data_IF_976653261373
#
_entry.id   IF_976653261373
#
_cell.length_a   1.000
_cell.length_b   1.000
_cell.length_c   1.000
_cell.angle_alpha   90.00
_cell.angle_beta   90.00
_cell.angle_gamma   90.00
#
_symmetry.space_group_name_H-M   'P 1'
#
loop_
_entity.id
_entity.type
_entity.pdbx_description
1 polymer ?
#
# COMPACT_ATOMS: atom_id res chain seq x y z
N UNK A 1 -56.44 30.00 8.73
CA UNK A 1 -54.96 30.57 9.03
C UNK A 1 -54.41 29.82 10.24
N UNK A 2 -53.37 29.24 9.62
CA UNK A 2 -51.61 28.80 9.09
C UNK A 2 -51.31 27.47 9.69
N UNK A 3 -51.35 26.69 8.34
CA UNK A 3 -50.86 25.28 8.52
C UNK A 3 -49.31 25.33 8.28
N UNK A 4 -48.39 24.72 8.67
CA UNK A 4 -47.09 23.95 8.25
C UNK A 4 -46.14 24.81 7.89
N UNK A 5 -45.03 24.21 8.14
CA UNK A 5 -43.72 23.69 7.92
C UNK A 5 -42.58 23.41 8.45
N UNK A 6 -42.41 22.11 8.80
CA UNK A 6 -41.13 21.55 9.09
C UNK A 6 -40.01 21.60 7.83
N UNK A 7 -38.93 22.04 7.79
CA UNK A 7 -38.08 21.97 6.92
C UNK A 7 -36.77 20.80 7.45
N UNK A 8 -37.21 19.85 6.81
CA UNK A 8 -36.41 18.79 6.71
C UNK A 8 -35.53 18.60 5.91
N UNK A 9 -34.15 19.11 6.66
CA UNK A 9 -32.92 19.24 5.78
C UNK A 9 -32.19 17.36 5.97
N UNK A 10 -32.61 16.60 4.83
CA UNK A 10 -32.07 15.54 4.18
C UNK A 10 -31.04 15.67 4.33
N UNK A 11 -29.53 15.62 4.72
CA UNK A 11 -28.53 15.34 4.44
C UNK A 11 -28.54 13.83 4.17
N UNK A 12 -28.29 13.32 2.50
CA UNK A 12 -28.18 12.86 1.91
C UNK A 12 -26.52 12.06 2.05
N UNK A 13 -26.16 11.57 2.78
CA UNK A 13 -24.35 11.32 3.28
C UNK A 13 -24.61 10.23 1.40
N UNK A 14 -23.83 10.76 0.81
CA UNK A 14 -23.43 10.12 -0.44
C UNK A 14 -22.09 8.97 0.24
N UNK A 15 -22.42 7.58 -0.19
CA UNK A 15 -22.05 6.14 0.08
C UNK A 15 -20.97 6.58 -0.94
N UNK A 16 -19.75 6.61 -0.64
CA UNK A 16 -18.43 6.16 -1.43
C UNK A 16 -18.26 4.93 -1.62
N UNK A 17 -18.31 4.60 -2.63
CA UNK A 17 -18.17 2.96 -3.42
C UNK A 17 -16.35 2.42 -2.93
N UNK A 18 -15.77 3.69 -3.19
CA UNK A 18 -14.31 3.26 -3.78
C UNK A 18 -13.59 4.50 -2.57
N UNK A 19 -12.25 4.00 -1.79
CA UNK A 19 -11.55 5.27 -1.54
C UNK A 19 -10.96 5.96 -2.67
N UNK A 20 -10.53 7.40 -2.53
CA UNK A 20 -10.08 8.55 -2.76
C UNK A 20 -8.35 7.65 -3.40
N UNK A 21 -7.93 7.81 -4.69
CA UNK A 21 -7.04 7.74 -5.09
C UNK A 21 -5.59 8.47 -4.56
N UNK A 22 -5.72 9.07 -3.67
CA UNK A 22 -5.12 9.82 -2.44
C UNK A 22 -3.92 9.11 -1.30
N UNK A 23 -2.49 9.37 -1.16
CA UNK A 23 -1.54 8.92 -0.86
C UNK A 23 -1.50 9.59 0.39
N UNK A 24 -1.73 9.33 1.80
CA UNK A 24 -1.89 10.73 2.44
C UNK A 24 -0.60 10.78 3.03
N UNK A 25 0.03 11.12 4.05
CA UNK A 25 1.20 11.99 4.68
C UNK A 25 1.17 10.84 5.38
N UNK A 26 0.16 9.67 6.21
CA UNK A 26 0.46 8.85 7.15
C UNK A 26 0.41 7.18 6.21
N UNK A 27 -0.21 7.35 4.67
CA UNK A 27 0.19 6.18 3.71
C UNK A 27 1.50 6.85 3.50
N UNK A 28 2.21 7.30 3.19
CA UNK A 28 3.43 7.47 2.58
C UNK A 28 4.44 6.96 3.71
N UNK A 29 4.36 6.94 5.39
CA UNK A 29 4.97 6.95 6.30
C UNK A 29 5.42 5.30 6.46
N UNK A 30 3.82 4.86 6.25
CA UNK A 30 3.72 3.33 6.44
C UNK A 30 4.56 2.56 5.19
N UNK A 31 4.09 3.14 3.97
CA UNK A 31 4.61 2.52 2.79
C UNK A 31 6.03 2.62 3.00
N UNK A 32 6.88 3.65 3.54
CA UNK A 32 8.39 3.56 3.74
C UNK A 32 8.64 2.54 4.73
N UNK A 33 8.06 2.07 5.57
CA UNK A 33 8.30 1.24 6.49
C UNK A 33 8.56 0.04 5.71
N UNK A 34 7.65 -0.26 5.05
CA UNK A 34 7.36 -1.53 4.57
C UNK A 34 8.18 -1.84 3.57
N UNK A 35 8.94 -0.97 2.60
CA UNK A 35 10.07 -1.36 2.26
C UNK A 35 10.86 -1.08 2.86
N UNK A 36 11.31 -0.34 3.68
CA UNK A 36 12.47 -0.22 4.49
C UNK A 36 12.61 -2.33 5.46
N UNK A 37 11.41 -2.60 6.01
CA UNK A 37 11.34 -3.97 6.36
C UNK A 37 11.80 -4.96 5.16
N UNK A 38 10.92 -5.12 4.24
CA UNK A 38 11.46 -6.19 2.99
C UNK A 38 12.89 -5.61 2.99
N UNK A 39 13.38 -4.53 2.56
CA UNK A 39 14.64 -4.36 2.24
C UNK A 39 15.78 -4.90 3.22
N UNK A 40 15.65 -4.78 4.22
CA UNK A 40 16.54 -5.31 5.50
C UNK A 40 16.73 -6.75 5.55
N UNK A 41 15.01 -7.39 5.52
CA UNK A 41 14.52 -8.75 5.75
C UNK A 41 15.47 -9.70 4.39
N UNK A 42 15.08 -9.27 3.26
CA UNK A 42 15.53 -9.72 1.96
C UNK A 42 17.34 -9.66 1.99
N UNK A 43 18.06 -8.83 2.75
CA UNK A 43 19.81 -8.69 3.47
C UNK A 43 19.86 -9.51 4.17
N UNK A 44 19.33 -9.64 5.18
CA UNK A 44 19.35 -10.24 6.25
C UNK A 44 19.09 -11.67 6.18
N UNK A 45 17.96 -12.25 5.44
CA UNK A 45 17.86 -13.69 4.72
C UNK A 45 19.19 -14.12 4.17
N UNK A 46 19.53 -13.68 3.54
CA UNK A 46 20.38 -13.92 2.57
C UNK A 46 21.72 -14.13 3.45
N UNK A 47 22.09 -13.08 3.72
CA UNK A 47 23.02 -12.83 4.87
C UNK A 47 23.38 -14.44 5.91
N UNK A 48 22.22 -14.90 6.16
CA UNK A 48 22.05 -15.69 7.29
C UNK A 48 21.72 -16.94 6.49
N UNK A 49 21.73 -17.06 5.60
CA UNK A 49 21.43 -18.47 4.24
C UNK A 49 22.76 -18.75 4.19
N UNK A 50 23.82 -17.74 3.63
CA UNK A 50 25.39 -17.84 3.56
C UNK A 50 26.17 -18.44 4.52
N UNK A 51 25.74 -18.51 5.93
CA UNK A 51 26.08 -19.02 7.21
C UNK A 51 25.32 -20.36 7.44
N UNK A 52 24.47 -20.90 7.12
CA UNK A 52 23.42 -21.65 7.12
C UNK A 52 24.31 -23.00 7.05
N UNK A 53 24.87 -24.00 7.56
CA UNK A 53 25.28 -25.64 7.14
C UNK A 53 24.04 -26.53 6.96
N UNK A 54 22.90 -26.18 7.79
CA UNK A 54 21.62 -27.09 7.66
C UNK A 54 21.18 -26.55 6.38
N UNK A 55 20.79 -27.87 5.01
CA UNK A 55 20.54 -27.55 3.64
C UNK A 55 18.82 -27.26 3.64
N UNK A 56 18.35 -28.16 4.56
CA UNK A 56 16.84 -27.38 4.82
C UNK A 56 16.21 -26.30 5.43
N UNK A 57 17.65 -25.79 6.43
CA UNK A 57 16.62 -24.47 7.10
C UNK A 57 17.56 -23.25 6.02
N UNK A 58 18.66 -23.77 5.36
CA UNK A 58 19.16 -22.65 4.28
C UNK A 58 18.31 -22.40 3.30
N UNK A 59 17.49 -23.32 2.79
CA UNK A 59 16.76 -23.42 1.66
C UNK A 59 15.30 -22.69 2.13
N UNK A 60 14.97 -22.76 3.47
CA UNK A 60 13.97 -21.81 4.44
C UNK A 60 13.71 -20.54 4.19
N UNK A 61 15.33 -20.25 4.58
CA UNK A 61 15.85 -18.89 4.67
C UNK A 61 15.81 -18.14 3.13
N UNK A 62 16.31 -18.87 2.43
CA UNK A 62 16.39 -18.14 0.96
C UNK A 62 15.05 -17.74 0.43
N UNK A 63 13.93 -19.30 0.63
CA UNK A 63 12.58 -18.98 0.09
C UNK A 63 12.04 -17.68 1.15
N UNK A 64 12.15 -17.21 2.64
CA UNK A 64 11.74 -16.26 2.73
C UNK A 64 12.55 -14.94 2.86
N UNK A 65 13.61 -15.02 2.04
CA UNK A 65 14.46 -13.91 1.50
C UNK A 65 13.90 -13.35 -0.13
N UNK A 66 13.51 -14.24 -0.93
CA UNK A 66 12.61 -14.34 -1.79
C UNK A 66 11.23 -13.84 -2.19
N UNK A 67 10.96 -14.06 -0.64
CA UNK A 67 9.54 -13.81 -0.37
C UNK A 67 9.15 -12.12 0.05
N UNK A 68 10.03 -11.79 0.61
CA UNK A 68 10.78 -10.21 0.75
C UNK A 68 10.96 -9.48 -0.07
N UNK A 69 11.43 -10.09 -0.84
CA UNK A 69 12.00 -9.23 -2.67
C UNK A 69 10.86 -9.03 -3.56
N UNK A 70 10.36 -10.30 -3.43
CA UNK A 70 8.76 -9.94 -4.13
C UNK A 70 7.78 -8.85 -3.56
N UNK A 71 7.65 -9.00 -2.28
CA UNK A 71 6.52 -8.22 -1.75
C UNK A 71 7.10 -6.52 -1.97
N UNK A 72 8.12 -6.67 -1.98
CA UNK A 72 9.14 -4.99 -1.58
C UNK A 72 8.53 -4.69 -3.20
N UNK A 73 8.55 -5.49 -4.52
CA UNK A 73 8.66 -5.04 -5.68
C UNK A 73 6.90 -5.23 -6.28
N UNK A 74 6.56 -5.49 -5.28
CA UNK A 74 4.50 -5.24 -5.39
C UNK A 74 4.33 -3.91 -4.65
N UNK A 75 5.07 -3.57 -3.65
CA UNK A 75 4.61 -2.08 -3.38
C UNK A 75 5.24 -1.20 -4.29
N UNK A 76 6.61 -1.01 -4.74
CA UNK A 76 7.14 -0.58 -5.41
C UNK A 76 5.95 -0.33 -7.30
N UNK A 77 5.54 -1.28 -7.17
CA UNK A 77 4.68 -1.94 -8.88
C UNK A 77 3.49 -0.74 -8.71
N UNK A 78 2.99 -0.92 -7.60
CA UNK A 78 1.66 -0.20 -6.83
C UNK A 78 1.78 1.31 -6.29
N UNK A 79 3.03 1.99 -6.13
CA UNK A 79 3.27 3.14 -5.98
C UNK A 79 3.47 3.74 -7.35
N UNK A 80 4.25 3.17 -8.35
CA UNK A 80 4.65 3.67 -9.80
C UNK A 80 3.06 3.40 -10.38
N UNK A 81 2.03 2.98 -10.77
CA UNK A 81 1.10 2.82 -10.49
C UNK A 81 0.21 4.16 -10.47
N UNK A 82 -0.02 4.21 -8.98
CA UNK A 82 -0.68 5.08 -8.46
C UNK A 82 -0.54 6.69 -9.28
N UNK A 83 1.01 7.19 -9.22
CA UNK A 83 1.10 7.72 -9.36
C UNK A 83 1.32 8.54 -10.93
N UNK A 84 0.99 7.46 -11.84
CA UNK A 84 0.78 7.17 -13.09
C UNK A 84 -0.96 7.28 -13.24
N UNK A 85 -1.98 7.05 -11.63
CA UNK A 85 -3.37 7.20 -12.17
C UNK A 85 -3.62 8.81 -11.84
N UNK A 86 -2.63 8.87 -10.80
CA UNK A 86 -2.85 10.43 -10.36
C UNK A 86 -2.87 11.53 -11.34
N UNK A 87 -1.28 11.25 -11.74
CA UNK A 87 -1.48 11.80 -13.30
C UNK A 87 -2.70 12.44 -14.33
N UNK A 88 -3.12 11.16 -14.70
CA UNK A 88 -4.13 10.91 -15.70
C UNK A 88 -5.49 11.95 -15.11
N UNK A 89 -5.91 11.56 -13.81
CA UNK A 89 -6.82 12.23 -13.23
C UNK A 89 -6.70 14.02 -13.46
N UNK A 90 -5.96 14.10 -13.36
CA UNK A 90 -5.10 15.60 -13.49
C UNK A 90 -5.50 16.02 -14.57
N UNK A 91 -4.98 15.60 -15.42
CA UNK A 91 -4.90 15.61 -16.86
C UNK A 91 -6.75 15.77 -17.32
N UNK A 92 -7.42 14.70 -17.20
CA UNK A 92 -8.60 14.80 -17.63
C UNK A 92 -9.98 16.34 -16.81
N UNK A 93 -9.05 17.01 -15.80
CA UNK A 93 -10.30 17.75 -15.06
C UNK A 93 -9.47 18.97 -15.36
N UNK A 94 -8.79 19.16 -16.71
CA UNK A 94 -8.58 20.78 -17.53
C UNK A 94 -9.06 20.33 -18.42
#
# INVERSE_FOLDING_TARGET
>A
MQQTQMNQNQQTQSFMPQPPSIISTKDELYIKDMLSWNLLAMKKAHFFAQQCQDPEVKAAIEKAGQMHQRHYQQILNHLGNHIQNANQTRQTMQ
#
